data_IF_940779064356
#
_entry.id   IF_940779064356
#
_cell.length_a   1.000
_cell.length_b   1.000
_cell.length_c   1.000
_cell.angle_alpha   90.00
_cell.angle_beta   90.00
_cell.angle_gamma   90.00
#
_symmetry.space_group_name_H-M   'P 1'
#
loop_
_entity.id
_entity.type
_entity.pdbx_description
1 polymer ?
#
# COMPACT_ATOMS: atom_id res chain seq x y z
N UNK A 1 -13.47 -22.94 1.20
CA UNK A 1 -11.74 -22.23 1.79
C UNK A 1 -11.88 -20.93 1.39
N UNK A 2 -12.30 -20.10 2.35
CA UNK A 2 -12.30 -18.47 2.26
C UNK A 2 -10.52 -18.49 2.59
N UNK A 3 -10.16 -17.49 1.79
CA UNK A 3 -8.21 -18.59 1.49
C UNK A 3 -7.99 -16.91 2.50
N UNK A 4 -8.62 -15.87 2.64
CA UNK A 4 -8.17 -14.75 3.61
C UNK A 4 -9.25 -14.57 4.89
N UNK A 5 -8.61 -14.51 6.13
CA UNK A 5 -9.37 -13.69 7.08
C UNK A 5 -9.78 -12.17 6.59
N UNK A 6 -10.92 -11.91 7.04
CA UNK A 6 -11.17 -10.36 7.22
C UNK A 6 -9.90 -9.51 7.58
N UNK A 7 -9.20 -9.98 8.67
CA UNK A 7 -7.95 -9.42 9.36
C UNK A 7 -6.57 -9.45 8.95
N UNK A 8 -6.32 -10.25 8.06
CA UNK A 8 -5.58 -10.06 7.00
C UNK A 8 -5.66 -9.14 5.70
N UNK A 9 -6.74 -9.29 5.20
CA UNK A 9 -7.20 -8.41 4.06
C UNK A 9 -6.84 -6.51 4.61
N UNK A 10 -7.43 -6.44 6.26
CA UNK A 10 -7.07 -5.30 6.15
C UNK A 10 -5.62 -4.96 6.91
N UNK A 11 -4.70 -5.96 7.39
CA UNK A 11 -3.18 -5.50 7.35
C UNK A 11 -2.68 -5.37 6.11
N UNK A 12 -3.10 -5.71 5.23
CA UNK A 12 -2.71 -5.63 3.93
C UNK A 12 -2.94 -4.25 3.26
N UNK A 13 -4.29 -4.02 3.28
CA UNK A 13 -4.55 -2.61 3.39
C UNK A 13 -3.60 -1.20 3.34
N UNK A 14 -3.61 -1.98 5.22
CA UNK A 14 -2.55 -0.85 6.05
C UNK A 14 -1.30 -1.07 5.15
N UNK A 15 -0.71 -1.69 5.45
CA UNK A 15 1.16 -1.63 3.97
C UNK A 15 1.26 -1.43 3.13
N UNK A 16 0.02 -1.27 2.09
CA UNK A 16 -0.25 -0.81 0.72
C UNK A 16 -0.58 0.70 1.20
N UNK A 17 -1.24 1.52 1.76
CA UNK A 17 -1.11 2.62 2.11
C UNK A 17 0.14 3.34 2.66
N UNK A 18 0.43 2.60 3.63
CA UNK A 18 1.95 2.81 4.42
C UNK A 18 3.23 2.94 3.15
N UNK A 19 3.33 2.04 1.98
CA UNK A 19 3.83 2.30 1.00
C UNK A 19 3.78 3.19 -0.19
N UNK A 20 2.39 3.73 -0.35
CA UNK A 20 2.17 4.53 -1.23
C UNK A 20 2.10 5.97 -0.81
N UNK A 21 2.44 5.98 0.59
CA UNK A 21 2.75 7.56 1.17
C UNK A 21 4.46 7.56 1.23
N UNK A 22 5.52 6.52 1.52
CA UNK A 22 7.14 6.60 1.30
C UNK A 22 7.09 7.03 -0.08
N UNK A 23 6.05 6.38 -1.36
CA UNK A 23 6.47 6.17 -2.44
C UNK A 23 6.02 8.05 -2.76
N UNK A 24 5.17 8.71 -2.10
CA UNK A 24 4.74 10.16 -2.58
C UNK A 24 5.67 11.13 -2.08
N UNK A 25 5.77 10.82 -0.90
CA UNK A 25 7.21 11.45 0.29
C UNK A 25 8.35 11.51 -0.31
N UNK A 26 8.33 10.73 -1.43
CA UNK A 26 10.43 10.58 -2.04
C UNK A 26 9.84 11.24 -3.39
N UNK A 27 8.71 10.85 -3.85
CA UNK A 27 8.47 11.89 -5.55
C UNK A 27 8.13 13.41 -4.93
N UNK A 28 7.89 13.89 -4.02
CA UNK A 28 8.14 15.25 -3.54
C UNK A 28 9.50 15.78 -3.18
N UNK A 29 10.57 15.08 -3.05
CA UNK A 29 11.69 15.37 -2.84
C UNK A 29 12.38 15.05 -4.17
N UNK A 30 12.22 14.57 -5.11
CA UNK A 30 13.12 14.16 -6.25
C UNK A 30 12.69 14.97 -7.27
N UNK A 31 11.32 15.66 -7.26
CA UNK A 31 10.84 17.23 -8.18
C UNK A 31 10.76 18.22 -7.87
N UNK A 32 11.95 19.37 -9.06
CA UNK A 32 11.36 20.66 -8.19
C UNK A 32 9.91 21.58 -9.02
N UNK A 33 9.25 21.14 -9.55
CA UNK A 33 8.39 21.70 -9.96
C UNK A 33 7.23 21.86 -8.59
N UNK A 34 6.96 22.36 -8.75
CA UNK A 34 5.71 23.13 -7.58
C UNK A 34 4.66 22.73 -7.56
N UNK A 35 3.84 22.36 -8.76
CA UNK A 35 2.93 21.76 -8.59
C UNK A 35 2.85 20.02 -8.81
N UNK A 36 4.23 19.81 -8.88
CA UNK A 36 4.10 18.15 -8.82
C UNK A 36 4.50 18.00 -7.57
N UNK A 37 5.24 19.08 -6.83
CA UNK A 37 5.33 18.85 -5.20
C UNK A 37 4.01 18.77 -4.57
N UNK A 38 3.37 19.72 -4.95
CA UNK A 38 1.52 19.77 -4.41
C UNK A 38 0.87 18.64 -4.55
N UNK A 39 1.20 18.55 -6.05
CA UNK A 39 0.38 16.77 -5.95
C UNK A 39 0.80 15.87 -5.11
N UNK A 40 1.77 15.07 -5.44
CA UNK A 40 2.04 14.29 -4.65
C UNK A 40 2.45 14.21 -2.82
N UNK A 41 2.76 15.51 -2.70
CA UNK A 41 2.05 15.99 -1.39
C UNK A 41 0.46 15.64 -0.72
N UNK A 42 -0.08 16.03 -1.48
CA UNK A 42 -1.52 16.07 -1.53
C UNK A 42 -1.72 14.60 -1.41
N UNK A 43 -1.15 13.80 -2.59
CA UNK A 43 -1.72 11.98 -2.79
C UNK A 43 -0.72 11.60 -1.36
N UNK A 44 0.31 12.08 -0.98
CA UNK A 44 0.59 11.36 0.28
C UNK A 44 0.45 11.59 1.70
N UNK A 45 -0.72 12.13 1.96
CA UNK A 45 -1.73 12.94 2.67
C UNK A 45 -3.01 12.00 2.66
N UNK A 46 -3.48 11.38 2.02
CA UNK A 46 -4.50 10.63 1.51
C UNK A 46 -4.21 9.47 2.10
N UNK A 47 -3.16 8.54 0.97
CA UNK A 47 -2.80 7.92 2.08
C UNK A 47 -2.58 7.51 3.39
N UNK A 48 -2.04 8.42 4.37
CA UNK A 48 -2.27 8.77 5.90
C UNK A 48 -3.68 8.34 6.76
N UNK A 49 -4.29 9.12 5.42
CA UNK A 49 -5.96 9.08 5.61
C UNK A 49 -6.56 7.52 5.82
N UNK A 50 -6.61 6.95 4.61
CA UNK A 50 -6.61 5.90 4.06
C UNK A 50 -6.17 4.35 5.04
N UNK A 51 -5.08 4.63 5.47
CA UNK A 51 -3.81 4.08 6.68
C UNK A 51 -5.01 4.13 8.02
N UNK A 52 -5.54 5.47 8.11
CA UNK A 52 -5.85 5.25 9.51
C UNK A 52 -7.38 4.46 9.58
N UNK A 53 -8.04 5.05 7.92
CA UNK A 53 -9.51 4.22 7.92
C UNK A 53 -9.33 3.00 8.10
N UNK A 54 -8.19 2.10 7.68
CA UNK A 54 -7.92 0.57 7.86
C UNK A 54 -7.53 0.10 9.17
N UNK A 55 -6.69 0.79 9.85
CA UNK A 55 -6.26 0.73 11.29
C UNK A 55 -7.19 0.56 12.24
N UNK A 56 -8.65 1.97 12.22
CA UNK A 56 -9.69 1.78 12.58
C UNK A 56 -10.73 0.37 12.20
N UNK A 57 -10.85 -0.15 11.00
CA UNK A 57 -11.57 -0.94 11.06
C UNK A 57 -10.98 -2.47 11.25
N UNK A 58 -9.69 -2.45 11.18
CA UNK A 58 -9.01 -3.93 12.07
C UNK A 58 -9.18 -3.53 13.92
N UNK A 59 -9.17 -2.21 14.25
CA UNK A 59 -9.66 -2.16 15.45
C UNK A 59 -10.87 -2.70 16.05
N UNK A 60 -11.87 -2.56 15.14
CA UNK A 60 -12.68 -3.57 15.54
C UNK A 60 -13.14 -5.00 15.00
N UNK A 61 -12.13 -5.63 14.57
CA UNK A 61 -12.24 -7.10 14.37
C UNK A 61 -11.71 -7.42 15.90
N UNK A 62 -11.93 -8.69 16.72
CA UNK A 62 -11.65 -9.46 17.13
C UNK A 62 -10.09 -9.92 17.63
N UNK A 63 -9.68 -10.64 18.37
CA UNK A 63 -8.47 -10.54 18.51
C UNK A 63 -8.33 -12.23 17.32
N UNK A 64 -7.99 -11.74 16.03
CA UNK A 64 -7.09 -12.63 15.51
C UNK A 64 -6.04 -12.86 15.76
N UNK A 65 -6.19 -13.94 15.76
CA UNK A 65 -4.28 -14.85 16.82
C UNK A 65 -4.26 -15.87 15.86
N UNK A 66 -3.26 -15.32 15.12
CA UNK A 66 -2.90 -16.99 13.46
C UNK A 66 -2.20 -17.67 14.56
N UNK A 67 -2.39 -18.93 14.05
CA UNK A 67 -1.22 -19.91 14.68
C UNK A 67 0.03 -19.75 14.07
N UNK A 68 1.11 -19.31 14.91
CA UNK A 68 2.66 -19.48 13.94
C UNK A 68 3.15 -20.21 14.34
N UNK A 69 4.14 -20.85 14.01
CA UNK A 69 5.55 -21.84 14.47
C UNK A 69 6.73 -21.60 14.38
N UNK A 70 6.25 -19.67 14.36
CA UNK A 70 7.83 -19.29 14.91
C UNK A 70 7.49 -17.96 15.18
N UNK A 71 7.66 -17.14 15.96
CA UNK A 71 7.37 -15.61 16.60
C UNK A 71 7.52 -14.80 14.80
N UNK A 72 6.50 -14.46 14.76
CA UNK A 72 6.49 -13.38 13.57
C UNK A 72 5.98 -13.53 11.96
N UNK A 73 5.92 -15.07 11.94
CA UNK A 73 5.80 -16.02 10.62
C UNK A 73 4.36 -15.57 9.83
N UNK A 74 3.71 -15.57 11.14
CA UNK A 74 2.42 -14.53 10.12
C UNK A 74 2.98 -13.71 9.19
N UNK A 75 3.24 -12.60 10.07
CA UNK A 75 3.57 -11.12 9.65
C UNK A 75 4.31 -11.52 8.45
N UNK A 76 5.58 -12.04 7.93
CA UNK A 76 6.04 -12.82 7.41
C UNK A 76 6.23 -12.95 6.18
N UNK A 77 4.81 -13.74 6.29
CA UNK A 77 3.65 -13.87 5.60
C UNK A 77 2.94 -13.32 4.58
N UNK A 78 2.50 -12.12 5.63
CA UNK A 78 1.84 -11.78 5.15
C UNK A 78 2.63 -10.64 4.49
N UNK A 79 3.73 -9.92 4.51
CA UNK A 79 4.50 -9.07 3.84
C UNK A 79 4.84 -9.68 2.51
N UNK A 80 5.86 -11.13 2.60
CA UNK A 80 5.72 -11.82 1.09
C UNK A 80 4.50 -12.21 0.29
N UNK A 81 3.41 -11.84 0.57
CA UNK A 81 1.74 -11.93 0.05
C UNK A 81 1.38 -10.85 -0.28
N UNK A 82 1.35 -9.77 0.21
CA UNK A 82 1.30 -8.14 -0.22
C UNK A 82 2.27 -7.56 -1.13
N UNK A 83 4.13 -8.22 -1.39
CA UNK A 83 4.55 -8.15 -2.13
C UNK A 83 4.46 -8.90 -3.45
N UNK A 84 3.50 -9.92 -3.62
CA UNK A 84 3.30 -10.71 -4.67
C UNK A 84 1.92 -9.81 -5.31
N UNK A 85 0.98 -9.31 -4.48
CA UNK A 85 -0.05 -8.77 -5.10
C UNK A 85 -0.25 -7.31 -5.18
N UNK A 86 0.37 -6.33 -4.77
CA UNK A 86 0.64 -4.95 -5.26
C UNK A 86 1.61 -4.36 -3.84
N UNK A 87 2.95 -4.08 -5.35
CA UNK A 87 4.18 -3.83 -4.93
C UNK A 87 5.34 -4.31 -4.22
N UNK A 88 6.12 -5.08 -4.36
CA UNK A 88 7.28 -4.72 -3.43
C UNK A 88 7.60 -3.93 -3.05
N UNK A 89 8.31 -3.75 -2.19
CA UNK A 89 9.72 -2.66 -1.71
C UNK A 89 10.39 -2.61 -2.59
N UNK A 90 11.04 -3.50 -3.51
CA UNK A 90 11.98 -3.93 -4.62
C UNK A 90 11.38 -2.68 -5.50
N UNK A 91 9.80 -3.07 -5.91
CA UNK A 91 9.26 -2.34 -7.04
C UNK A 91 9.31 -0.81 -6.30
N UNK A 92 9.39 -0.73 -5.23
CA UNK A 92 8.45 1.05 -5.13
C UNK A 92 9.99 1.92 -5.08
N UNK A 93 11.20 1.06 -4.88
CA UNK A 93 12.83 1.52 -4.91
C UNK A 93 13.03 1.79 -6.30
N UNK A 94 12.82 0.66 -6.83
CA UNK A 94 12.84 0.58 -8.41
C UNK A 94 11.91 1.80 -9.20
N UNK A 95 10.27 2.01 -8.83
CA UNK A 95 9.81 2.73 -9.48
C UNK A 95 10.48 3.97 -9.08
N UNK A 96 10.64 4.32 -8.36
CA UNK A 96 11.29 5.84 -7.96
C UNK A 96 12.80 5.82 -8.20
N UNK A 97 13.54 4.81 -8.56
CA UNK A 97 14.61 5.15 -9.44
C UNK A 97 14.70 5.42 -10.53
N UNK A 98 13.57 4.66 -11.32
CA UNK A 98 13.29 4.16 -13.19
C UNK A 98 12.57 5.86 -13.10
N UNK A 99 11.70 6.76 -12.50
CA UNK A 99 11.17 7.81 -12.60
C UNK A 99 12.24 8.97 -13.22
N UNK A 100 12.40 9.45 -14.06
CA UNK A 100 13.16 10.63 -14.76
C UNK A 100 12.44 11.67 -15.05
N UNK A 101 11.23 11.82 -15.40
CA UNK A 101 10.24 12.80 -15.70
C UNK A 101 9.06 13.01 -14.63
N UNK A 102 8.30 13.85 -14.84
CA UNK A 102 6.82 14.08 -14.47
C UNK A 102 5.65 13.33 -14.68
N UNK A 103 6.46 13.11 -16.24
CA UNK A 103 4.97 11.92 -17.18
C UNK A 103 5.19 10.93 -16.28
N UNK A 104 6.34 10.56 -16.55
CA UNK A 104 6.70 9.28 -15.96
C UNK A 104 6.24 8.79 -14.95
N UNK A 105 6.68 9.99 -13.14
CA UNK A 105 6.33 9.96 -12.38
C UNK A 105 4.96 9.93 -12.10
N UNK A 106 3.74 10.92 -13.34
CA UNK A 106 2.37 10.67 -12.79
C UNK A 106 2.03 9.48 -13.27
N UNK A 107 2.43 8.90 -14.63
CA UNK A 107 1.90 7.48 -14.96
C UNK A 107 2.46 6.16 -14.14
N UNK A 108 3.42 6.61 -13.27
CA UNK A 108 3.89 5.56 -12.16
C UNK A 108 2.20 5.48 -11.32
N UNK A 109 2.29 6.71 -11.12
CA UNK A 109 1.01 7.32 -9.71
C UNK A 109 -0.06 6.68 -9.94
N UNK A 110 -0.74 6.59 -11.12
CA UNK A 110 -1.78 6.17 -11.70
C UNK A 110 -1.67 4.57 -11.75
N UNK A 111 -0.61 4.56 -12.35
CA UNK A 111 -0.75 2.49 -12.12
C UNK A 111 -0.57 2.22 -11.12
N UNK A 112 0.12 2.53 -9.97
CA UNK A 112 -0.40 2.46 -8.46
C UNK A 112 -1.69 2.31 -7.90
N UNK A 113 -2.32 3.56 -7.90
CA UNK A 113 -3.83 3.67 -7.70
C UNK A 113 -4.52 2.79 -8.37
N UNK A 114 -4.13 2.08 -9.74
CA UNK A 114 -5.03 1.56 -10.35
C UNK A 114 -5.22 -0.31 -9.61
N UNK A 115 -3.84 -0.48 -9.25
CA UNK A 115 -3.38 -1.44 -8.67
C UNK A 115 -4.14 -1.66 -7.62
N UNK A 116 -4.03 -0.89 -6.71
CA UNK A 116 -5.01 -0.65 -5.30
C UNK A 116 -6.38 -1.11 -5.22
N UNK A 117 -6.92 -0.24 -6.01
CA UNK A 117 -8.48 0.26 -6.72
C UNK A 117 -8.80 -1.46 -7.04
N UNK A 118 -8.18 -1.77 -7.84
CA UNK A 118 -8.37 -3.50 -8.32
C UNK A 118 -8.32 -4.54 -6.95
N UNK A 119 -7.06 -4.22 -6.15
CA UNK A 119 -7.03 -4.87 -4.73
C UNK A 119 -8.46 -4.61 -3.57
N UNK A 120 -8.54 -3.58 -3.38
CA UNK A 120 -9.62 -3.46 -2.69
C UNK A 120 -11.50 -3.89 -3.59
N UNK A 121 -11.17 -3.73 -4.60
CA UNK A 121 -12.31 -4.12 -5.59
C UNK A 121 -12.33 -5.89 -5.68
N UNK A 122 -11.13 -6.43 -5.70
CA UNK A 122 -11.62 -7.87 -5.59
C UNK A 122 -11.63 -8.49 -3.95
N UNK A 123 -10.79 -7.67 -2.97
CA UNK A 123 -11.25 -8.17 -1.30
C UNK A 123 -12.52 -7.91 -1.38
N UNK A 124 -13.38 -7.14 -1.98
CA UNK A 124 -14.95 -7.10 -1.27
C UNK A 124 -15.88 -7.53 -1.94
N UNK A 125 -15.01 -8.77 -2.92
CA UNK A 125 -15.62 -10.15 -3.00
C UNK A 125 -15.86 -11.19 -2.80
N UNK A 126 -14.50 -11.13 -1.78
CA UNK A 126 -14.07 -12.47 -1.49
C UNK A 126 -14.57 -12.37 0.21
N UNK A 127 -15.34 -11.26 0.87
CA UNK A 127 -15.87 -11.48 2.05
C UNK A 127 -17.10 -11.29 2.01
#
# INVERSE_FOLDING_TARGET
>A
MNIFDVTEIYQFAVQIEENGEKLYRAMVEKFDDPKVKELFGFLAEEEVHHEKVFREMLAKLEDYNPQESYPGEYFDYLHAYADNLVFTIDKIDEGINGVHTVDEALQFAIGKELDTILYYHEMRNVV
#
